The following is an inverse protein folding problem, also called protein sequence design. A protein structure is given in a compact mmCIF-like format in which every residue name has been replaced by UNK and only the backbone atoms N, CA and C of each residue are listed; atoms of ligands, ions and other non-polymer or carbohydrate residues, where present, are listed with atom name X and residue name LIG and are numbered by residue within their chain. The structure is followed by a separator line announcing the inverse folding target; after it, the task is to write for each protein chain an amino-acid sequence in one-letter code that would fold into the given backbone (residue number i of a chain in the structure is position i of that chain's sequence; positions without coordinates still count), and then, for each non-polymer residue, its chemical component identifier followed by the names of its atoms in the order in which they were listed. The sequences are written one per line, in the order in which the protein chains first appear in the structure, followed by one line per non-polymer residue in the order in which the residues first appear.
data_IF_436213464828
#
_entry.id   IF_436213464828
#
_cell.length_a   1.000
_cell.length_b   1.000
_cell.length_c   1.000
_cell.angle_alpha   90.00
_cell.angle_beta   90.00
_cell.angle_gamma   90.00
#
_symmetry.space_group_name_H-M   'P 1'
#
loop_
_entity.id
_entity.type
_entity.pdbx_description
1 polymer ?
#
# COMPACT_ATOMS: atom_id res chain seq x y z
N UNK A 1 35.90 13.91 2.16
CA UNK A 1 34.93 13.43 2.11
C UNK A 1 34.32 13.29 0.46
N UNK A 2 34.73 12.54 -0.17
CA UNK A 2 33.83 12.80 -1.81
C UNK A 2 32.54 12.68 -2.16
N UNK A 3 31.63 14.03 -2.36
CA UNK A 3 30.58 13.99 -2.45
C UNK A 3 30.43 13.18 -3.53
N UNK A 4 29.80 12.13 -4.08
CA UNK A 4 29.44 11.22 -5.27
C UNK A 4 28.30 11.89 -5.71
N UNK A 5 28.44 12.27 -7.39
CA UNK A 5 26.87 12.99 -7.86
C UNK A 5 26.04 11.73 -7.94
N UNK A 6 25.20 12.14 -7.10
CA UNK A 6 24.02 11.11 -6.87
C UNK A 6 23.40 11.57 -8.25
N UNK A 7 23.51 11.01 -9.39
CA UNK A 7 22.52 10.29 -10.78
C UNK A 7 21.51 10.25 -10.25
N UNK A 8 20.13 10.94 -9.88
CA UNK A 8 18.50 10.55 -10.31
C UNK A 8 18.38 10.20 -11.82
N UNK A 9 17.99 9.03 -11.68
CA UNK A 9 17.78 8.33 -12.73
C UNK A 9 16.05 8.37 -12.60
N UNK A 10 15.66 9.49 -13.59
CA UNK A 10 14.68 10.04 -13.46
C UNK A 10 13.60 8.96 -13.41
N UNK A 11 13.88 8.20 -14.52
CA UNK A 11 13.01 7.11 -14.50
C UNK A 11 13.72 5.92 -13.98
N UNK A 12 12.77 5.64 -12.65
CA UNK A 12 12.79 4.12 -12.13
C UNK A 12 12.06 3.18 -12.31
N UNK A 13 12.41 3.03 -13.70
CA UNK A 13 11.58 1.54 -14.23
C UNK A 13 11.36 0.47 -13.35
N UNK A 14 11.80 0.45 -12.03
CA UNK A 14 11.52 -0.89 -11.27
C UNK A 14 9.94 -0.46 -10.75
N UNK A 15 9.34 -0.20 -11.01
CA UNK A 15 7.45 -0.20 -11.02
C UNK A 15 7.39 -1.28 -12.21
N UNK A 16 7.56 -2.71 -11.35
CA UNK A 16 7.42 -3.74 -12.19
C UNK A 16 6.63 -3.81 -13.37
N UNK A 17 7.68 -4.08 -14.33
CA UNK A 17 7.26 -4.60 -16.04
C UNK A 17 6.32 -4.97 -16.05
N UNK A 18 5.57 -5.95 -15.50
CA UNK A 18 4.33 -6.12 -15.63
C UNK A 18 2.93 -5.73 -15.56
N UNK A 19 3.35 -4.77 -14.00
CA UNK A 19 2.05 -3.91 -13.61
C UNK A 19 1.87 -3.00 -15.03
N UNK A 20 2.86 -2.41 -15.74
CA UNK A 20 3.42 -1.36 -16.71
C UNK A 20 2.70 -2.01 -17.39
N UNK A 21 3.05 -2.94 -17.93
CA UNK A 21 2.52 -3.98 -19.37
C UNK A 21 1.22 -4.24 -19.23
N UNK A 22 0.61 -4.29 -18.14
CA UNK A 22 -1.00 -4.79 -17.79
C UNK A 22 -1.72 -3.64 -18.01
N UNK A 23 -1.42 -2.42 -17.73
CA UNK A 23 -1.94 -1.27 -17.65
C UNK A 23 -1.75 -0.60 -19.19
N UNK A 24 -0.73 -0.77 -19.75
CA UNK A 24 -0.43 0.07 -21.12
C UNK A 24 -1.20 -0.59 -21.89
N UNK A 25 -1.27 -2.08 -22.09
CA UNK A 25 -2.06 -2.86 -22.89
C UNK A 25 -3.70 -2.52 -22.64
N UNK A 26 -3.61 -2.55 -21.39
CA UNK A 26 -5.32 -1.88 -21.28
C UNK A 26 -5.73 -0.70 -21.97
N UNK A 27 -5.01 0.35 -21.72
CA UNK A 27 -5.07 1.50 -21.72
C UNK A 27 -5.43 1.49 -23.62
N UNK A 28 -4.11 0.54 -24.17
CA UNK A 28 -3.88 0.90 -25.59
C UNK A 28 -5.11 0.26 -26.27
N UNK A 29 -5.76 -0.96 -25.70
CA UNK A 29 -6.93 -2.06 -25.78
C UNK A 29 -7.92 -1.16 -26.18
N UNK A 30 -8.70 -0.49 -24.86
CA UNK A 30 -9.30 0.83 -25.08
C UNK A 30 -9.23 1.74 -25.88
N UNK A 31 -8.22 2.02 -25.95
CA UNK A 31 -8.44 3.41 -27.13
C UNK A 31 -8.21 2.79 -28.96
N UNK A 32 -7.94 1.70 -28.75
CA UNK A 32 -7.98 1.33 -30.11
C UNK A 32 -9.42 0.71 -30.54
N UNK A 33 -9.72 0.34 -29.72
CA UNK A 33 -11.03 -0.27 -29.42
C UNK A 33 -12.11 1.14 -29.84
N UNK A 34 -11.83 1.78 -29.19
CA UNK A 34 -12.93 3.45 -29.10
C UNK A 34 -12.65 4.14 -30.86
N UNK A 35 -11.28 4.18 -31.13
CA UNK A 35 -10.95 4.67 -32.47
C UNK A 35 -11.19 3.57 -33.29
N UNK A 36 -11.54 2.41 -33.27
CA UNK A 36 -12.21 1.18 -34.18
C UNK A 36 -13.73 1.37 -34.55
N UNK A 37 -14.43 1.95 -33.38
CA UNK A 37 -15.74 2.24 -33.51
C UNK A 37 -16.17 3.83 -33.80
N UNK A 38 -14.86 4.63 -33.43
CA UNK A 38 -15.47 5.79 -34.02
C UNK A 38 -15.34 5.76 -35.92
N UNK A 39 -14.36 4.79 -35.72
CA UNK A 39 -14.05 4.82 -38.07
C UNK A 39 -15.51 3.85 -38.18
N UNK A 40 -15.80 3.05 -37.36
CA UNK A 40 -17.19 2.38 -38.25
C UNK A 40 -18.56 3.18 -38.54
N UNK A 41 -18.64 4.17 -36.96
CA UNK A 41 -20.06 4.86 -36.70
C UNK A 41 -20.02 5.84 -38.15
N UNK A 42 -18.59 6.33 -38.23
CA UNK A 42 -18.62 7.81 -38.92
C UNK A 42 -18.11 7.01 -40.71
N UNK A 43 -18.11 5.83 -40.78
CA UNK A 43 -18.08 5.00 -42.23
C UNK A 43 -19.69 4.74 -42.51
N UNK A 44 -20.74 4.44 -41.40
CA UNK A 44 -22.35 4.04 -41.46
C UNK A 44 -22.40 5.14 -41.97
N UNK A 45 -22.42 6.23 -41.34
CA UNK A 45 -22.75 7.55 -40.95
C UNK A 45 -22.11 8.39 -43.03
N UNK A 46 -21.28 8.07 -43.33
CA UNK A 46 -20.63 8.68 -44.29
C UNK A 46 -21.39 7.74 -45.74
N UNK A 47 -21.62 6.19 -45.61
CA UNK A 47 -22.35 5.29 -46.38
C UNK A 47 -23.67 5.87 -46.77
N UNK A 48 -24.43 6.38 -45.18
CA UNK A 48 -26.30 6.38 -45.65
C UNK A 48 -26.14 7.86 -46.20
N UNK A 49 -25.36 8.84 -46.02
CA UNK A 49 -25.09 10.34 -46.61
C UNK A 49 -24.83 10.13 -48.04
N UNK A 50 -23.88 9.60 -48.46
CA UNK A 50 -23.76 9.50 -49.82
C UNK A 50 -24.79 8.86 -50.27
N UNK A 51 -25.38 7.24 -49.76
CA UNK A 51 -26.46 6.44 -50.11
C UNK A 51 -27.47 7.24 -50.92
N UNK A 52 -28.45 8.64 -49.67
CA UNK A 52 -29.45 9.36 -49.54
C UNK A 52 -28.93 10.43 -50.84
N UNK A 53 -27.79 10.99 -50.48
CA UNK A 53 -27.68 12.28 -51.65
C UNK A 53 -27.52 11.67 -53.20
N UNK A 54 -27.04 10.42 -53.91
CA UNK A 54 -27.04 10.25 -55.01
C UNK A 54 -28.66 10.38 -55.84
N UNK A 55 -29.62 9.84 -55.57
CA UNK A 55 -30.54 10.22 -55.83
C UNK A 55 -31.16 11.42 -55.82
N UNK A 56 -30.67 12.70 -55.16
CA UNK A 56 -31.63 13.98 -55.45
C UNK A 56 -30.08 15.05 -56.02
N UNK A 57 -29.99 14.91 -56.75
CA UNK A 57 -29.05 15.84 -57.69
C UNK A 57 -30.43 17.35 -57.58
N UNK A 58 -30.70 17.47 -56.44
CA UNK A 58 -31.37 19.14 -56.64
C UNK A 58 -30.60 19.86 -55.21
N UNK A 59 -29.92 20.84 -55.58
CA UNK A 59 -29.42 21.42 -54.95
C UNK A 59 -30.24 21.64 -53.07
N UNK A 60 -29.70 21.28 -52.13
CA UNK A 60 -30.24 21.96 -50.99
C UNK A 60 -28.39 22.53 -50.35
N UNK A 61 -28.25 23.49 -50.71
CA UNK A 61 -26.91 23.98 -49.69
C UNK A 61 -27.44 23.22 -48.33
N UNK A 62 -26.82 22.50 -48.09
CA UNK A 62 -26.00 22.16 -46.75
C UNK A 62 -25.41 22.85 -45.61
N UNK A 63 -25.85 23.50 -44.71
CA UNK A 63 -24.48 24.42 -44.31
C UNK A 63 -23.74 23.21 -43.91
N UNK A 64 -22.55 23.45 -43.72
CA UNK A 64 -21.52 22.47 -43.54
C UNK A 64 -21.49 21.88 -41.79
N UNK A 65 -22.33 22.89 -40.94
CA UNK A 65 -22.33 23.00 -39.51
C UNK A 65 -23.39 21.11 -39.52
N UNK A 66 -24.19 20.58 -40.15
CA UNK A 66 -25.35 19.96 -40.22
C UNK A 66 -24.57 18.73 -40.36
N UNK A 67 -23.48 18.55 -41.34
CA UNK A 67 -22.59 17.20 -41.03
C UNK A 67 -22.00 17.47 -39.95
N UNK A 68 -21.37 18.23 -39.42
CA UNK A 68 -20.22 18.60 -38.28
C UNK A 68 -20.76 17.93 -37.13
N UNK A 69 -22.16 18.23 -37.06
CA UNK A 69 -23.17 18.26 -35.74
C UNK A 69 -23.22 16.42 -35.04
N UNK A 70 -23.69 15.72 -36.14
CA UNK A 70 -23.83 14.46 -35.59
C UNK A 70 -21.86 13.73 -35.31
N UNK A 71 -20.86 14.09 -36.25
CA UNK A 71 -19.55 13.77 -36.13
C UNK A 71 -19.30 14.33 -35.03
N UNK A 72 -19.36 15.52 -34.22
CA UNK A 72 -18.87 15.85 -33.34
C UNK A 72 -19.63 15.03 -32.11
N UNK A 73 -20.37 15.22 -32.06
CA UNK A 73 -21.80 14.28 -30.88
C UNK A 73 -21.10 12.83 -30.87
N UNK A 74 -20.74 11.73 -32.05
CA UNK A 74 -20.33 10.74 -32.25
C UNK A 74 -19.00 10.82 -31.17
N UNK A 75 -17.91 11.50 -32.08
CA UNK A 75 -16.65 11.56 -30.81
C UNK A 75 -16.85 11.94 -29.63
N UNK A 76 -17.62 12.77 -29.02
CA UNK A 76 -18.26 12.91 -28.10
C UNK A 76 -18.24 11.89 -27.00
N UNK A 77 -19.32 11.09 -27.76
CA UNK A 77 -19.95 9.99 -27.16
C UNK A 77 -18.54 8.94 -26.79
N UNK A 78 -17.92 8.77 -27.48
CA UNK A 78 -16.77 7.41 -27.77
C UNK A 78 -15.68 8.05 -26.57
N UNK A 79 -15.49 9.08 -26.28
CA UNK A 79 -14.45 10.04 -25.75
C UNK A 79 -14.86 9.54 -24.27
N UNK A 80 -16.53 10.18 -24.07
CA UNK A 80 -16.90 9.81 -22.38
C UNK A 80 -17.08 8.44 -21.98
N UNK A 81 -17.49 7.29 -23.01
CA UNK A 81 -17.12 6.09 -22.86
C UNK A 81 -16.10 5.20 -22.94
N UNK A 82 -15.18 5.76 -23.59
CA UNK A 82 -13.91 5.03 -23.35
C UNK A 82 -13.25 5.72 -21.86
N UNK A 83 -13.57 6.66 -21.40
CA UNK A 83 -12.94 7.61 -19.92
C UNK A 83 -13.81 6.79 -19.01
N UNK A 84 -15.09 6.46 -18.71
CA UNK A 84 -16.10 5.76 -18.20
C UNK A 84 -15.32 4.05 -18.43
N UNK A 85 -15.39 4.11 -18.91
CA UNK A 85 -14.41 2.68 -19.31
C UNK A 85 -12.96 2.67 -18.81
N UNK A 86 -12.40 3.50 -19.25
CA UNK A 86 -11.09 3.03 -18.05
C UNK A 86 -11.13 3.61 -16.63
N UNK A 87 -11.77 4.43 -16.70
CA UNK A 87 -12.27 4.61 -15.07
C UNK A 87 -13.13 3.73 -13.60
N UNK A 88 -13.34 2.85 -14.64
CA UNK A 88 -14.41 1.43 -13.83
C UNK A 88 -13.43 0.57 -13.83
N UNK A 89 -12.45 0.16 -14.85
CA UNK A 89 -11.69 -1.47 -14.89
C UNK A 89 -10.44 -0.70 -14.53
N UNK A 90 -8.97 0.58 -14.50
CA UNK A 90 -8.37 0.69 -13.99
C UNK A 90 -8.62 0.31 -12.80
N UNK A 91 -9.19 1.18 -11.59
CA UNK A 91 -9.10 0.33 -9.88
C UNK A 91 -9.21 -0.89 -9.43
N UNK A 92 -10.10 -1.78 -10.11
CA UNK A 92 -10.58 -2.86 -9.93
C UNK A 92 -9.22 -3.70 -9.53
N UNK A 93 -7.99 -3.70 -10.28
CA UNK A 93 -6.66 -4.57 -9.96
C UNK A 93 -6.02 -3.85 -9.21
N UNK A 94 -5.91 -2.70 -8.56
CA UNK A 94 -4.98 -2.11 -7.86
C UNK A 94 -5.93 -1.76 -6.25
N UNK A 95 -7.26 -1.78 -6.30
CA UNK A 95 -7.60 -1.18 -4.78
C UNK A 95 -7.96 -2.71 -4.17
N UNK A 96 -7.43 -3.73 -4.85
CA UNK A 96 -7.72 -4.84 -4.06
C UNK A 96 -6.81 -5.62 -3.28
N UNK A 97 -5.36 -5.41 -4.09
CA UNK A 97 -4.42 -6.01 -3.33
C UNK A 97 -3.70 -4.57 -2.67
N UNK A 98 -4.27 -3.44 -2.77
CA UNK A 98 -3.61 -2.16 -1.82
C UNK A 98 -4.89 -2.40 -0.17
N UNK A 99 -5.75 -2.65 -0.90
CA UNK A 99 -7.35 -2.74 0.70
C UNK A 99 -6.46 -4.06 1.32
N UNK A 100 -6.07 -5.20 0.98
CA UNK A 100 -5.31 -6.21 1.69
C UNK A 100 -4.49 -5.65 2.49
N UNK A 101 -3.24 -5.39 2.20
CA UNK A 101 -2.12 -4.39 2.46
C UNK A 101 -2.72 -3.38 3.69
N UNK A 102 -3.04 -2.48 3.55
CA UNK A 102 -3.70 -1.51 4.46
C UNK A 102 -4.48 -2.50 5.94
N UNK A 103 -5.50 -3.40 5.58
CA UNK A 103 -6.02 -4.33 6.29
C UNK A 103 -4.86 -5.19 7.27
N UNK A 104 -3.74 -5.30 6.74
CA UNK A 104 -2.91 -6.09 7.54
C UNK A 104 -1.86 -4.77 8.50
N UNK A 105 -1.44 -3.53 7.58
CA UNK A 105 -0.60 -2.52 8.70
C UNK A 105 -1.78 -2.05 9.51
N UNK A 106 -3.19 -2.68 9.50
CA UNK A 106 -4.49 -1.57 10.45
C UNK A 106 -4.16 -2.93 11.87
N UNK A 107 -4.02 -4.03 11.48
CA UNK A 107 -3.76 -5.16 12.11
C UNK A 107 -2.77 -4.93 13.25
N UNK A 108 -1.54 -4.72 12.33
CA UNK A 108 -0.30 -4.58 13.08
C UNK A 108 -0.11 -3.66 13.84
N UNK A 109 -1.07 -2.18 13.55
CA UNK A 109 -1.07 -1.26 14.23
C UNK A 109 -1.96 -1.65 15.61
N UNK A 110 -2.58 -2.20 16.06
CA UNK A 110 -3.06 -3.10 16.56
C UNK A 110 -2.20 -3.57 17.67
N UNK A 111 -1.25 -4.08 17.61
CA UNK A 111 0.08 -4.76 18.07
C UNK A 111 -0.21 -6.12 18.11
N UNK A 112 -0.87 -6.42 17.14
CA UNK A 112 -0.72 -8.43 16.10
C UNK A 112 0.31 -8.08 15.24
N UNK A 113 1.61 -9.00 15.65
CA UNK A 113 2.24 -9.08 14.95
C UNK A 113 2.30 -10.73 14.23
N UNK A 114 1.22 -11.26 14.45
CA UNK A 114 0.60 -12.73 13.92
C UNK A 114 0.65 -12.88 12.65
N UNK A 115 -0.02 -11.85 12.22
CA UNK A 115 -1.32 -11.77 10.68
C UNK A 115 0.26 -11.82 9.47
N UNK A 116 0.33 -12.02 8.59
CA UNK A 116 0.64 -12.59 7.33
C UNK A 116 0.16 -11.62 6.47
N UNK A 117 0.69 -11.00 5.67
CA UNK A 117 -0.14 -10.23 4.00
C UNK A 117 0.50 -10.88 3.29
N UNK A 118 -0.80 -12.22 2.45
CA UNK A 118 -0.21 -13.19 1.28
C UNK A 118 -1.05 -12.22 0.17
N UNK A 119 -0.84 -11.99 -0.79
CA UNK A 119 -0.83 -11.18 -2.26
C UNK A 119 -1.26 -12.96 -3.21
N UNK A 120 -2.13 -12.12 -4.45
CA UNK A 120 -2.51 -14.29 -5.26
C UNK A 120 -1.09 -13.16 -6.35
N UNK A 121 -1.03 -14.72 -7.14
CA UNK A 121 0.06 -14.53 -7.71
C UNK A 121 -0.47 -13.65 -9.21
N UNK A 122 0.55 -12.76 -9.71
CA UNK A 122 0.44 -11.89 -10.36
C UNK A 122 -0.55 -10.17 -9.98
N UNK A 123 -1.08 -10.36 -8.67
CA UNK A 123 -1.13 -8.94 -8.55
C UNK A 123 -0.10 -7.90 -8.21
N UNK A 124 -0.78 -6.57 -8.03
CA UNK A 124 0.28 -5.53 -8.25
C UNK A 124 0.83 -5.53 -6.66
N UNK A 125 1.65 -4.93 -6.36
CA UNK A 125 1.95 -4.55 -4.76
C UNK A 125 2.60 -5.99 -4.15
N UNK A 126 3.03 -6.91 -4.55
CA UNK A 126 3.98 -8.63 -4.15
C UNK A 126 4.76 -7.98 -3.02
N UNK A 127 5.65 -7.14 -3.77
CA UNK A 127 6.90 -6.77 -2.98
C UNK A 127 6.89 -5.69 -1.89
N UNK A 128 5.33 -4.70 -1.74
CA UNK A 128 5.60 -4.11 -0.72
C UNK A 128 4.66 -4.95 0.41
N UNK A 129 3.71 -6.06 -0.26
CA UNK A 129 2.85 -6.70 1.30
C UNK A 129 4.35 -7.63 1.60
N UNK A 130 5.64 -8.10 1.03
CA UNK A 130 6.60 -8.96 1.35
C UNK A 130 7.16 -8.27 2.15
N UNK A 131 7.75 -6.81 1.73
CA UNK A 131 8.33 -5.75 2.37
C UNK A 131 7.77 -5.61 4.09
N UNK A 132 6.57 -5.65 3.98
CA UNK A 132 5.71 -5.33 5.33
C UNK A 132 5.37 -6.28 5.62
N UNK A 133 5.60 -7.45 5.39
CA UNK A 133 5.65 -9.04 6.20
C UNK A 133 7.29 -9.41 6.50
N UNK A 134 7.90 -8.60 6.02
CA UNK A 134 9.27 -8.31 6.61
C UNK A 134 10.07 -7.60 7.75
N UNK A 135 9.56 -6.32 7.50
CA UNK A 135 9.57 -5.71 8.80
C UNK A 135 8.66 -6.18 10.07
N UNK A 136 7.26 -6.75 9.73
CA UNK A 136 6.54 -7.21 10.93
C UNK A 136 7.51 -8.26 11.53
N UNK A 137 7.64 -9.23 11.28
CA UNK A 137 8.90 -9.86 11.30
C UNK A 137 9.88 -10.03 12.15
N UNK A 138 10.53 -8.69 11.54
CA UNK A 138 11.45 -7.98 12.40
C UNK A 138 11.01 -7.46 13.82
N UNK A 139 9.90 -6.97 13.83
CA UNK A 139 9.37 -6.27 15.04
C UNK A 139 9.45 -7.40 16.18
N UNK A 140 8.14 -8.48 15.56
CA UNK A 140 8.19 -9.55 15.89
C UNK A 140 9.28 -9.79 16.97
N UNK A 141 10.28 -10.39 16.28
CA UNK A 141 12.28 -11.01 16.76
C UNK A 141 12.14 -9.59 17.80
N UNK A 142 12.54 -8.67 17.62
CA UNK A 142 13.11 -7.51 18.90
C UNK A 142 12.00 -7.47 19.54
N UNK A 143 10.72 -7.86 19.68
CA UNK A 143 10.11 -7.44 21.01
C UNK A 143 9.91 -8.92 21.64
N UNK A 144 10.44 -9.95 21.33
CA UNK A 144 10.70 -10.85 21.71
C UNK A 144 12.19 -11.02 22.30
N UNK A 145 13.14 -10.39 22.15
CA UNK A 145 14.12 -10.39 22.67
C UNK A 145 14.26 -9.22 23.93
N UNK A 146 13.44 -8.71 23.63
CA UNK A 146 13.48 -7.42 24.90
C UNK A 146 12.37 -8.37 25.88
N UNK A 147 11.15 -9.04 25.67
CA UNK A 147 10.91 -10.09 26.83
C UNK A 147 12.33 -10.87 27.16
N UNK A 148 12.20 -11.48 27.09
CA UNK A 148 13.84 -12.28 27.09
C UNK A 148 15.20 -11.58 27.93
N UNK A 149 15.17 -10.40 27.35
CA UNK A 149 15.79 -9.77 28.84
C UNK A 149 15.33 -9.22 29.85
N UNK A 150 14.00 -8.77 29.87
CA UNK A 150 13.18 -7.86 30.63
C UNK A 150 12.88 -9.91 32.29
N UNK A 151 12.83 -10.66 31.42
CA UNK A 151 12.86 -12.26 32.89
C UNK A 151 13.87 -12.27 33.08
N UNK A 152 15.61 -12.02 32.24
CA UNK A 152 16.88 -12.31 32.69
C UNK A 152 16.69 -11.24 33.70
N UNK A 153 16.30 -10.16 33.92
CA UNK A 153 17.02 -9.35 34.36
C UNK A 153 15.84 -9.32 35.91
N UNK A 154 14.44 -9.88 36.33
CA UNK A 154 13.83 -9.89 36.70
C UNK A 154 14.10 -11.81 37.63
N UNK A 155 14.60 -12.34 37.09
CA UNK A 155 15.14 -13.63 37.68
C UNK A 155 16.79 -13.05 38.41
N UNK A 156 17.25 -11.98 37.78
CA UNK A 156 18.85 -11.62 38.59
C UNK A 156 18.30 -10.55 39.96
N UNK A 157 17.52 -10.19 39.93
CA UNK A 157 17.06 -9.28 40.84
C UNK A 157 16.39 -10.13 41.81
N UNK A 158 15.49 -11.08 41.52
CA UNK A 158 14.86 -11.99 42.54
C UNK A 158 16.20 -12.71 43.15
N UNK A 159 17.18 -13.47 42.66
CA UNK A 159 18.43 -13.96 43.23
C UNK A 159 19.08 -13.02 43.92
N UNK A 160 19.65 -11.56 43.47
CA UNK A 160 19.95 -10.33 44.54
C UNK A 160 19.00 -10.35 45.51
N UNK A 161 17.96 -10.68 45.68
CA UNK A 161 16.81 -10.47 46.70
C UNK A 161 17.33 -11.51 47.99
N UNK A 162 17.63 -12.50 47.32
CA UNK A 162 18.06 -13.95 48.42
C UNK A 162 19.39 -13.52 48.88
N UNK A 163 20.38 -13.00 47.64
CA UNK A 163 21.65 -13.07 48.47
C UNK A 163 21.83 -11.82 49.53
N UNK A 164 21.31 -10.95 49.27
CA UNK A 164 21.28 -9.54 50.27
C UNK A 164 20.43 -9.62 51.15
N UNK A 165 18.99 -10.58 51.56
CA UNK A 165 18.00 -10.79 52.74
C UNK A 165 19.18 -11.60 53.61
N UNK A 166 20.22 -12.38 53.81
CA UNK A 166 21.44 -12.92 54.40
C UNK A 166 22.23 -11.60 54.57
N UNK A 167 22.58 -11.35 54.07
CA UNK A 167 23.86 -9.88 54.43
C UNK A 167 22.84 -8.89 55.13
N UNK A 168 21.45 -8.63 54.62
CA UNK A 168 21.23 -7.26 55.27
C UNK A 168 20.47 -7.87 56.46
N UNK A 169 19.82 -8.80 56.48
CA UNK A 169 19.18 -9.17 57.79
C UNK A 169 20.51 -9.41 59.11
N UNK A 170 21.30 -9.66 58.97
CA UNK A 170 22.82 -9.91 59.42
C UNK A 170 22.95 -8.45 59.81
N UNK A 171 23.51 -7.82 59.04
CA UNK A 171 23.63 -6.50 59.45
C UNK A 171 22.81 -5.33 59.91
N UNK A 172 21.53 -5.48 59.94
CA UNK A 172 20.58 -5.12 60.25
C UNK A 172 19.88 -5.54 61.86
N UNK A 173 20.47 -6.87 62.07
CA UNK A 173 20.57 -7.18 63.23
C UNK A 173 22.06 -6.91 64.13
N UNK A 174 23.21 -6.57 64.19
CA UNK A 174 24.23 -6.39 64.42
C UNK A 174 24.06 -4.72 64.87
N UNK A 175 23.18 -4.31 63.85
CA UNK A 175 23.49 -2.60 63.97
C UNK A 175 22.45 -2.47 65.23
N UNK A 176 21.34 -3.21 65.13
CA UNK A 176 20.31 -2.92 66.36
C UNK A 176 21.09 -3.61 67.77
N UNK A 177 21.85 -4.76 67.45
CA UNK A 177 22.39 -4.81 69.24
C UNK A 177 23.70 -3.99 69.52
N UNK A 178 24.44 -3.44 68.38
CA UNK A 178 25.00 -2.18 68.95
C UNK A 178 24.21 -1.18 68.95
N UNK A 179 22.95 -0.92 68.50
CA UNK A 179 22.49 0.39 69.16
C UNK A 179 21.55 -0.17 70.63
N UNK A 180 21.34 -1.29 70.59
CA UNK A 180 20.64 -1.85 72.02
C UNK A 180 22.00 -1.68 72.84
N UNK A 181 22.89 -2.14 72.97
CA UNK A 181 24.35 -1.99 74.15
C UNK A 181 24.55 -0.17 74.41
N UNK A 182 24.43 0.74 73.39
CA UNK A 182 24.81 1.93 73.58
C UNK A 182 23.72 2.46 73.85
N UNK A 183 22.31 2.58 74.10
CA UNK A 183 21.40 2.85 74.67
C UNK A 183 20.90 2.36 76.27
N UNK A 184 21.98 1.49 77.09
CA UNK A 184 21.64 0.51 78.26
C UNK A 184 20.22 0.94 78.62
N UNK A 185 19.01 0.56 77.39
CA UNK A 185 17.84 0.14 78.10
C UNK A 185 17.98 -1.69 79.03
N UNK A 186 18.77 -1.18 80.58
CA UNK A 186 18.53 -1.93 81.35
C UNK A 186 16.93 -1.27 82.11
N UNK A 187 15.91 -2.56 82.03
CA UNK A 187 15.14 -2.34 82.98
C UNK A 187 13.98 -1.68 83.43
N UNK A 188 12.86 -2.12 82.33
CA UNK A 188 11.67 -2.12 83.25
C UNK A 188 11.17 -3.48 82.62
#
# INVERSE_FOLDING_TARGET
MQKRPYKRKILNLGVKREFQLWLLVRILGVVVLSSLVAVAILYLYSRQEIAANFYTAHIKIRRISDLLFPVMAAGAAISVLSGIALALFLPQKVAGPVYRVQKGLDQLATGDLTDHIALRKGDAFRDLADSTNRATSNLKVRINEIKELQQELDTLLNTLEHREAAALTQRQGELLAHLRTRLNLTDV
#
